data_IF_250202498829
#
_entry.id   IF_250202498829
#
_cell.length_a   1.000
_cell.length_b   1.000
_cell.length_c   1.000
_cell.angle_alpha   90.00
_cell.angle_beta   90.00
_cell.angle_gamma   90.00
#
_symmetry.space_group_name_H-M   'P 1'
#
loop_
_entity.id
_entity.type
_entity.pdbx_description
1 polymer ?
#
# COMPACT_ATOMS: atom_id res chain seq x y z
N UNK A 1 -22.96 18.64 -55.18
CA UNK A 1 -21.70 19.13 -56.24
C UNK A 1 -20.20 18.84 -55.75
N UNK A 2 -19.41 18.55 -55.97
CA UNK A 2 -17.57 18.35 -55.68
C UNK A 2 -16.79 19.72 -56.26
N UNK A 3 -16.23 20.20 -55.63
CA UNK A 3 -14.69 19.61 -56.06
C UNK A 3 -13.86 19.67 -54.55
N UNK A 4 -13.42 19.05 -53.89
CA UNK A 4 -12.17 18.21 -54.82
C UNK A 4 -11.04 19.36 -54.50
N UNK A 5 -10.00 19.22 -53.44
CA UNK A 5 -7.94 19.16 -53.58
C UNK A 5 -7.77 18.90 -52.47
N UNK A 6 -6.58 17.75 -52.27
CA UNK A 6 -6.24 17.29 -53.51
C UNK A 6 -4.80 17.68 -53.10
N UNK A 7 -4.03 17.42 -52.14
CA UNK A 7 -2.16 17.31 -52.41
C UNK A 7 -2.00 16.27 -52.00
N UNK A 8 -1.22 15.94 -52.77
CA UNK A 8 -0.59 14.13 -52.82
C UNK A 8 0.75 14.58 -52.42
N UNK A 9 1.05 13.53 -51.42
CA UNK A 9 2.22 13.15 -50.24
C UNK A 9 2.32 11.56 -50.34
N UNK A 10 3.11 10.64 -51.99
CA UNK A 10 3.34 9.61 -51.85
C UNK A 10 4.95 9.39 -51.12
N UNK A 11 5.15 8.70 -50.32
CA UNK A 11 6.67 8.02 -50.22
C UNK A 11 6.57 6.85 -50.23
N UNK A 12 6.27 6.06 -50.68
CA UNK A 12 6.32 4.69 -50.38
C UNK A 12 8.36 3.88 -49.98
N UNK A 13 8.03 3.39 -49.02
CA UNK A 13 9.50 2.56 -48.83
C UNK A 13 8.87 1.42 -48.74
N UNK A 14 9.09 0.38 -48.77
CA UNK A 14 8.27 -0.77 -48.53
C UNK A 14 8.99 -1.62 -47.32
N UNK A 15 8.22 -1.65 -46.32
CA UNK A 15 8.58 -2.83 -45.36
C UNK A 15 7.63 -3.63 -44.92
N UNK A 16 8.14 -4.93 -44.63
CA UNK A 16 7.43 -6.52 -45.14
C UNK A 16 7.13 -6.86 -43.45
N UNK A 17 6.03 -7.38 -43.25
CA UNK A 17 6.19 -8.43 -41.89
C UNK A 17 5.42 -7.31 -40.82
N UNK A 18 4.45 -7.44 -39.98
CA UNK A 18 3.75 -8.40 -39.91
C UNK A 18 3.54 -8.58 -38.57
N UNK A 19 2.38 -8.83 -37.72
CA UNK A 19 2.04 -8.70 -36.72
C UNK A 19 0.91 -7.65 -35.70
N UNK A 20 -0.32 -8.53 -36.01
CA UNK A 20 -1.06 -7.15 -34.91
C UNK A 20 -0.81 -8.27 -33.38
N UNK A 21 -0.31 -7.73 -32.70
CA UNK A 21 0.10 -7.76 -31.10
C UNK A 21 0.12 -6.60 -30.70
N UNK A 22 -1.12 -6.00 -29.84
CA UNK A 22 -1.59 -5.21 -29.02
C UNK A 22 -0.13 -5.59 -27.30
N UNK A 23 0.88 -5.32 -28.32
CA UNK A 23 2.03 -5.10 -27.28
C UNK A 23 1.79 -3.78 -26.42
N UNK A 24 0.87 -4.02 -25.16
CA UNK A 24 0.65 -2.99 -24.12
C UNK A 24 1.56 -3.31 -23.17
N UNK A 25 2.41 -2.53 -23.39
CA UNK A 25 3.91 -2.16 -22.53
C UNK A 25 3.09 -3.19 -21.13
N UNK A 26 3.85 -3.67 -20.31
CA UNK A 26 3.35 -3.62 -18.98
C UNK A 26 4.19 -2.26 -18.47
N UNK A 27 2.78 -1.84 -18.03
CA UNK A 27 3.03 -0.62 -17.12
C UNK A 27 4.21 -0.57 -15.93
N UNK A 28 5.18 -0.18 -15.37
CA UNK A 28 5.92 -0.20 -14.74
C UNK A 28 5.51 -1.12 -13.59
N UNK A 29 5.85 -2.24 -12.91
CA UNK A 29 5.57 -2.91 -11.68
C UNK A 29 6.20 -2.21 -11.26
N UNK A 30 5.96 -1.43 -10.31
CA UNK A 30 6.35 -0.64 -8.90
C UNK A 30 7.49 -1.92 -8.23
N UNK A 31 8.81 -2.11 -9.08
CA UNK A 31 9.38 -3.06 -8.20
C UNK A 31 9.29 -3.11 -6.57
N UNK A 32 8.91 -3.16 -5.98
CA UNK A 32 8.62 -3.26 -4.65
C UNK A 32 10.17 -3.24 -3.70
N UNK A 33 10.24 -2.31 -3.44
CA UNK A 33 11.26 -1.91 -3.06
C UNK A 33 12.31 -2.45 -1.87
N UNK A 34 13.93 -2.96 -2.31
CA UNK A 34 14.47 -4.00 -1.49
C UNK A 34 14.60 -3.73 0.50
N UNK A 35 15.09 -3.14 1.00
CA UNK A 35 13.52 -1.27 0.55
C UNK A 35 13.03 -1.29 2.07
N UNK A 36 12.92 -0.46 2.62
CA UNK A 36 13.00 0.71 3.96
C UNK A 36 12.01 -0.35 4.93
N UNK A 37 11.36 -1.49 5.18
CA UNK A 37 11.05 -2.38 5.72
C UNK A 37 12.00 -2.30 7.65
N UNK A 38 11.47 -1.93 8.16
CA UNK A 38 12.26 -2.39 9.44
C UNK A 38 10.95 -2.93 10.38
N UNK A 39 11.52 -3.76 11.17
CA UNK A 39 10.71 -4.80 11.99
C UNK A 39 10.13 -3.99 13.27
N UNK A 40 9.02 -4.02 13.31
CA UNK A 40 8.08 -3.03 14.10
C UNK A 40 8.30 -3.67 15.54
N UNK A 41 8.53 -2.88 16.75
CA UNK A 41 9.44 -3.37 18.32
C UNK A 41 7.83 -3.79 19.10
N UNK A 42 8.05 -4.16 20.19
CA UNK A 42 7.29 -5.01 21.38
C UNK A 42 6.55 -3.86 21.51
N UNK A 43 6.99 -2.19 21.69
CA UNK A 43 6.30 -1.61 22.35
C UNK A 43 5.14 -0.48 21.55
N UNK A 44 5.51 -0.63 20.15
CA UNK A 44 4.60 -0.49 19.44
C UNK A 44 3.52 -1.12 19.32
N UNK A 45 4.00 -2.38 18.83
CA UNK A 45 3.21 -3.58 18.27
C UNK A 45 2.44 -4.04 19.82
N UNK A 46 2.41 -3.88 20.69
CA UNK A 46 1.97 -4.45 21.93
C UNK A 46 0.31 -3.70 22.18
N UNK A 47 0.96 -2.63 22.25
CA UNK A 47 -0.84 -1.38 21.97
C UNK A 47 -1.42 -1.17 21.28
N UNK A 48 -1.06 -1.40 20.02
CA UNK A 48 -1.73 -1.79 18.88
C UNK A 48 -2.76 -3.06 18.67
N UNK A 49 -2.15 -4.02 19.85
CA UNK A 49 -2.65 -5.64 19.72
C UNK A 49 -3.77 -5.33 20.95
N UNK A 50 -3.28 -4.27 21.93
CA UNK A 50 -3.81 -4.30 23.17
C UNK A 50 -5.80 -3.17 22.69
N UNK A 51 -5.80 -2.92 21.06
CA UNK A 51 -6.99 -2.27 20.82
C UNK A 51 -7.62 -2.47 20.17
N UNK A 52 -7.27 -4.04 19.62
CA UNK A 52 -7.68 -5.09 18.54
C UNK A 52 -9.31 -4.89 19.57
N UNK A 53 -10.29 -4.95 18.41
CA UNK A 53 -11.69 -5.20 19.16
C UNK A 53 -12.56 -6.55 18.79
N UNK A 54 -11.22 -7.66 18.25
CA UNK A 54 -11.77 -8.98 18.12
C UNK A 54 -10.79 -10.00 19.35
N UNK A 55 -11.92 -10.91 19.74
CA UNK A 55 -11.68 -11.83 20.74
C UNK A 55 -10.26 -12.58 20.47
N UNK A 56 -9.38 -12.73 21.47
CA UNK A 56 -8.18 -13.49 21.48
C UNK A 56 -7.17 -13.21 19.98
N UNK A 57 -7.21 -11.89 19.78
CA UNK A 57 -6.73 -11.56 18.49
C UNK A 57 -5.21 -11.22 18.80
N UNK A 58 -3.90 -11.22 17.69
CA UNK A 58 -2.61 -10.73 17.88
C UNK A 58 -2.54 -10.32 16.75
N UNK A 59 -1.22 -9.52 16.78
CA UNK A 59 -0.86 -9.11 15.88
C UNK A 59 0.79 -9.57 15.81
N UNK A 60 0.90 -10.52 14.44
CA UNK A 60 2.39 -11.36 13.87
C UNK A 60 2.63 -10.26 12.69
N UNK A 61 4.16 -10.69 12.77
CA UNK A 61 5.07 -10.38 11.32
C UNK A 61 4.79 -8.58 11.17
N UNK A 62 5.15 -8.04 12.14
CA UNK A 62 4.71 -6.35 12.18
C UNK A 62 5.70 -5.64 11.52
N UNK A 63 5.58 -5.03 10.81
CA UNK A 63 6.79 -4.22 9.84
C UNK A 63 6.03 -2.31 10.06
N UNK A 64 7.27 -1.21 9.84
CA UNK A 64 7.44 -0.38 9.70
C UNK A 64 7.94 0.54 8.53
N UNK A 65 7.48 1.30 7.90
CA UNK A 65 8.07 2.26 6.82
C UNK A 65 7.98 3.63 6.86
N UNK A 66 9.04 4.41 6.77
CA UNK A 66 8.44 5.63 6.61
C UNK A 66 7.95 6.56 5.61
N UNK A 67 6.97 7.18 5.85
CA UNK A 67 6.32 7.74 4.41
C UNK A 67 7.13 8.89 3.89
N UNK A 68 7.26 8.87 2.48
CA UNK A 68 8.20 10.01 1.59
C UNK A 68 7.13 11.36 1.19
N UNK A 69 5.93 11.39 1.32
CA UNK A 69 5.19 12.24 1.16
C UNK A 69 4.64 13.29 3.05
N UNK A 70 4.82 12.56 4.04
CA UNK A 70 4.45 12.77 5.01
C UNK A 70 5.90 12.91 6.08
N UNK A 71 6.85 13.90 6.28
CA UNK A 71 7.86 13.76 6.89
C UNK A 71 7.32 13.52 8.70
N UNK A 72 8.40 12.47 9.45
CA UNK A 72 7.32 12.07 10.58
C UNK A 72 6.40 11.46 10.64
N UNK A 73 6.20 10.51 9.87
CA UNK A 73 4.91 9.78 9.84
C UNK A 73 5.17 8.39 9.34
N UNK A 74 5.08 7.50 10.06
CA UNK A 74 5.64 5.91 9.65
C UNK A 74 4.21 4.99 9.69
N UNK A 75 4.16 4.03 8.80
CA UNK A 75 2.84 3.03 8.69
C UNK A 75 3.50 1.85 9.42
N UNK A 76 2.36 1.12 9.78
CA UNK A 76 2.58 0.09 10.57
C UNK A 76 2.04 -0.75 10.07
N UNK A 77 2.09 -2.09 9.22
CA UNK A 77 1.66 -2.88 8.87
C UNK A 77 1.84 -3.97 10.16
N UNK A 78 0.78 -5.19 9.97
CA UNK A 78 0.64 -6.16 10.70
C UNK A 78 -0.49 -7.58 10.18
N UNK A 79 -0.10 -8.52 10.73
CA UNK A 79 -1.56 -9.61 10.25
C UNK A 79 -2.17 -9.79 11.52
N UNK A 80 -3.04 -9.73 11.45
CA UNK A 80 -4.17 -9.80 13.04
C UNK A 80 -4.25 -11.71 12.65
N UNK A 81 -3.71 -12.47 13.48
CA UNK A 81 -4.20 -13.91 14.09
C UNK A 81 -5.10 -13.75 15.08
N UNK A 82 -6.56 -14.08 14.31
CA UNK A 82 -7.56 -14.63 15.65
C UNK A 82 -8.49 -15.54 14.50
N UNK A 83 -8.74 -16.61 15.59
CA UNK A 83 -10.26 -17.93 15.27
C UNK A 83 -11.34 -17.70 14.51
N UNK A 84 -11.45 -16.12 14.84
CA UNK A 84 -12.45 -15.54 14.07
C UNK A 84 -11.71 -14.94 12.25
N UNK A 85 -11.04 -14.92 12.26
CA UNK A 85 -10.17 -14.67 11.09
C UNK A 85 -9.15 -15.63 10.20
N UNK A 86 -9.86 -16.97 10.88
CA UNK A 86 -8.62 -17.70 10.38
C UNK A 86 -8.58 -17.82 8.52
N UNK A 87 -7.41 -17.81 8.39
CA UNK A 87 -7.16 -17.88 6.57
C UNK A 87 -7.56 -16.80 5.51
N UNK A 88 -7.93 -15.33 6.44
CA UNK A 88 -7.99 -14.17 6.01
C UNK A 88 -6.79 -13.43 5.39
N UNK A 89 -5.51 -13.38 5.66
CA UNK A 89 -4.47 -12.66 5.67
C UNK A 89 -5.00 -11.38 6.13
N UNK A 90 -5.97 -10.65 6.92
CA UNK A 90 -6.08 -9.90 7.03
C UNK A 90 -4.59 -9.00 7.46
N UNK A 91 -4.32 -8.21 6.69
CA UNK A 91 -2.84 -7.01 7.07
C UNK A 91 -4.12 -5.77 7.65
N UNK A 92 -3.50 -5.57 8.85
CA UNK A 92 -4.01 -4.06 9.09
C UNK A 92 -2.76 -3.09 9.43
N UNK A 93 -3.09 -1.71 8.70
CA UNK A 93 -2.24 -0.23 8.54
C UNK A 93 -2.69 0.69 9.32
N UNK A 94 -1.64 1.17 10.13
CA UNK A 94 -1.74 2.38 11.41
C UNK A 94 -0.67 3.03 10.55
N UNK A 95 -0.70 4.40 11.19
CA UNK A 95 0.47 5.65 11.20
C UNK A 95 0.59 6.11 12.42
N UNK A 96 1.40 5.99 12.70
CA UNK A 96 1.89 6.85 13.71
C UNK A 96 2.77 8.17 13.28
N UNK A 97 3.38 8.73 14.37
CA UNK A 97 4.36 9.76 14.54
C UNK A 97 5.71 9.30 15.59
N UNK A 98 5.20 8.43 16.07
CA UNK A 98 6.05 7.43 17.33
C UNK A 98 6.29 6.14 16.99
N UNK A 99 7.57 6.23 15.85
CA UNK A 99 7.60 4.16 15.06
C UNK A 99 8.39 3.40 16.79
N UNK A 100 8.59 4.15 17.37
CA UNK A 100 9.63 2.98 18.63
C UNK A 100 8.64 3.30 19.67
N UNK A 101 7.25 3.97 19.78
CA UNK A 101 6.17 3.86 21.07
C UNK A 101 4.53 3.69 20.20
N UNK A 102 3.84 4.12 20.71
CA UNK A 102 2.42 3.96 20.50
C UNK A 102 1.56 5.60 20.65
N UNK A 103 1.80 6.38 20.62
CA UNK A 103 1.74 7.79 20.36
C UNK A 103 0.99 8.36 19.27
N UNK A 104 -0.55 9.09 18.87
CA UNK A 104 -0.54 9.00 17.55
C UNK A 104 -1.08 8.45 17.15
N UNK A 105 -1.17 7.05 17.38
CA UNK A 105 -1.81 5.91 15.97
C UNK A 105 -3.15 6.21 15.75
N UNK A 106 -2.87 6.14 14.86
CA UNK A 106 -4.25 6.40 13.24
C UNK A 106 -4.69 4.91 12.61
N UNK A 107 -5.55 4.51 12.70
CA UNK A 107 -6.20 3.72 11.40
C UNK A 107 -5.88 3.97 10.07
N UNK A 108 -5.36 3.53 9.12
CA UNK A 108 -5.36 3.83 7.61
C UNK A 108 -6.07 3.16 6.76
N UNK A 109 -6.11 1.49 7.11
CA UNK A 109 -6.94 0.92 5.88
C UNK A 109 -8.18 0.56 6.60
N UNK A 110 -8.90 -0.19 6.35
CA UNK A 110 -10.54 -0.75 6.08
C UNK A 110 -9.79 -1.85 7.38
N UNK A 111 -8.96 -2.57 7.60
CA UNK A 111 -9.09 -3.67 8.38
C UNK A 111 -8.34 -3.04 9.83
N UNK A 112 -7.32 -2.39 9.83
CA UNK A 112 -7.15 -1.08 10.80
C UNK A 112 -8.29 -1.01 11.21
N UNK A 113 -9.01 0.07 10.76
CA UNK A 113 -10.77 0.98 11.05
C UNK A 113 -11.58 0.07 11.85
N UNK A 114 -11.76 -1.69 10.65
CA UNK A 114 -13.13 -2.56 11.30
C UNK A 114 -12.75 -3.25 12.68
N UNK A 115 -11.31 -3.51 12.72
CA UNK A 115 -10.98 -4.48 14.12
C UNK A 115 -9.54 -3.76 14.93
N UNK A 116 -9.98 -2.38 14.99
CA UNK A 116 -9.15 -1.69 16.13
C UNK A 116 -9.71 -0.25 16.53
N UNK A 117 -9.87 -0.03 18.07
CA UNK A 117 -10.34 1.11 18.30
C UNK A 117 -9.04 2.41 18.22
N UNK A 118 -9.08 2.54 16.72
CA UNK A 118 -7.98 3.57 17.23
C UNK A 118 -8.88 4.85 15.91
N UNK A 119 -8.51 6.30 16.05
CA UNK A 119 -8.98 6.83 15.22
C UNK A 119 -8.00 7.27 13.58
N UNK A 120 -9.44 7.35 13.09
CA UNK A 120 -9.24 7.31 11.77
C UNK A 120 -7.77 8.40 11.32
N UNK A 121 -7.28 8.01 10.15
CA UNK A 121 -5.63 8.64 9.67
C UNK A 121 -6.17 9.95 8.44
N UNK A 122 -7.38 10.18 8.44
CA UNK A 122 -8.27 11.59 8.26
C UNK A 122 -8.02 12.71 9.12
N UNK A 123 -7.57 12.51 10.89
CA UNK A 123 -7.50 13.15 11.35
C UNK A 123 -6.03 13.91 11.67
N UNK A 124 -4.93 13.23 10.02
CA UNK A 124 -3.87 13.42 10.34
C UNK A 124 -3.55 14.00 8.58
N UNK A 125 -4.42 14.20 8.09
CA UNK A 125 -4.20 14.39 6.49
C UNK A 125 -3.53 13.43 5.78
N UNK A 126 -3.48 11.49 6.39
CA UNK A 126 -2.98 11.40 5.40
C UNK A 126 -3.81 9.99 4.76
N UNK A 127 -3.57 9.86 3.06
CA UNK A 127 -4.22 9.09 2.32
C UNK A 127 -3.76 7.51 2.51
N UNK A 128 -5.00 6.76 2.31
CA UNK A 128 -4.56 5.15 1.97
C UNK A 128 -3.58 4.84 0.83
N UNK A 129 -3.32 6.27 -0.37
CA UNK A 129 -2.54 6.00 -1.24
C UNK A 129 -1.25 6.36 -1.32
N UNK A 130 -1.14 6.70 -0.09
CA UNK A 130 0.55 6.89 0.29
C UNK A 130 1.79 5.40 0.20
N UNK A 131 2.56 5.84 -0.26
CA UNK A 131 3.43 5.06 -0.78
C UNK A 131 4.21 3.96 0.63
N UNK A 132 3.77 4.20 1.93
CA UNK A 132 4.35 3.42 2.80
C UNK A 132 3.57 2.89 3.18
N UNK A 133 1.90 3.08 3.19
CA UNK A 133 0.72 2.01 3.02
C UNK A 133 1.00 0.60 1.95
N UNK A 134 1.83 1.06 0.36
CA UNK A 134 1.42 -0.20 -0.42
C UNK A 134 3.09 -0.87 0.71
N UNK A 135 4.48 -0.45 1.05
CA UNK A 135 5.22 -0.87 0.73
C UNK A 135 5.38 -1.42 2.09
N UNK A 136 4.88 -0.67 3.47
CA UNK A 136 4.88 -1.45 4.79
C UNK A 136 3.80 -2.51 4.70
N UNK A 137 2.49 -3.28 4.03
CA UNK A 137 1.95 -4.40 3.55
C UNK A 137 2.83 -4.83 3.17
N UNK A 138 3.79 -4.85 1.87
CA UNK A 138 3.92 -5.49 0.98
C UNK A 138 5.33 -5.96 1.98
N UNK A 139 5.93 -5.36 2.96
CA UNK A 139 6.97 -6.27 4.22
C UNK A 139 6.25 -6.90 5.02
N UNK A 140 5.07 -7.33 4.91
CA UNK A 140 4.85 -8.87 6.07
C UNK A 140 4.81 -9.72 5.48
N UNK A 141 4.68 -9.90 3.56
CA UNK A 141 5.25 -11.45 2.98
C UNK A 141 6.14 -11.05 2.82
N UNK A 142 7.34 -10.92 3.34
CA UNK A 142 8.54 -10.87 3.25
C UNK A 142 9.61 -12.62 3.95
#
# INVERSE_FOLDING_TARGET
MRPLLLVLGALLAAGCGGGDEDTSAPAPTTAASEGRCTAATSDLMTPLANKLTIADARLTNGWIVESTDHRDVYFVAAEIDSPELAGSGDIAVWATTSPYGAEAVYSVNEVATRYSDWRAADAIDVSADDDGVAESRACVFR
#
